data_IF_469857514153
#
_entry.id   IF_469857514153
#
_cell.length_a   1.000
_cell.length_b   1.000
_cell.length_c   1.000
_cell.angle_alpha   90.00
_cell.angle_beta   90.00
_cell.angle_gamma   90.00
#
_symmetry.space_group_name_H-M   'P 1'
#
loop_
_entity.id
_entity.type
_entity.pdbx_description
1 polymer ?
2 polymer ?
3 non-polymer ?
#
loop_
_entity_poly.entity_id
_entity_poly.type
_entity_poly.pdbx_seq_one_letter_code
_entity_poly.pdbx_strand_id
1 'polydeoxyribonucleotide' '(DC)(DT)(DG)(DG)(DG)(DA)(DC)(DC)(DA)(DT)(DG)(DG)(DT)(DC)(DC)(DC)(DA)(DG)' ?
#
# COMPACT_ATOMS: atom_id res chain seq x y z
N UNK C 23 -27.64 -0.99 19.16
CA UNK C 23 -26.45 -1.19 20.02
C UNK C 23 -25.32 -0.26 19.59
N UNK C 24 -24.25 -0.20 20.39
CA UNK C 24 -23.14 0.66 20.02
C UNK C 24 -22.30 -0.15 19.04
N UNK C 25 -21.59 0.53 18.15
CA UNK C 25 -20.80 -0.14 17.14
C UNK C 25 -19.49 -0.71 17.65
N UNK C 26 -19.04 -1.78 17.00
CA UNK C 26 -17.79 -2.40 17.37
C UNK C 26 -16.75 -1.30 17.42
N UNK C 27 -16.66 -0.50 16.36
CA UNK C 27 -15.69 0.57 16.33
C UNK C 27 -15.72 1.37 17.64
N UNK C 28 -16.91 1.85 18.00
CA UNK C 28 -17.07 2.61 19.24
C UNK C 28 -16.53 1.81 20.44
N UNK C 29 -17.11 0.62 20.64
CA UNK C 29 -16.69 -0.26 21.74
C UNK C 29 -15.19 -0.33 21.77
N UNK C 30 -14.59 -0.54 20.59
CA UNK C 30 -13.15 -0.65 20.49
C UNK C 30 -12.40 0.52 21.10
N UNK C 31 -12.83 1.75 20.81
CA UNK C 31 -12.13 2.91 21.34
C UNK C 31 -12.22 2.94 22.86
N UNK C 32 -13.36 2.50 23.39
CA UNK C 32 -13.55 2.48 24.84
C UNK C 32 -12.62 1.43 25.45
N UNK C 33 -12.78 0.18 25.02
CA UNK C 33 -11.93 -0.89 25.52
C UNK C 33 -10.48 -0.43 25.47
N UNK C 34 -10.07 0.08 24.31
CA UNK C 34 -8.71 0.54 24.09
C UNK C 34 -8.18 1.42 25.22
N UNK C 35 -8.86 2.52 25.49
CA UNK C 35 -8.42 3.43 26.54
C UNK C 35 -8.35 2.72 27.89
N UNK C 36 -9.48 2.16 28.34
CA UNK C 36 -9.51 1.45 29.61
C UNK C 36 -8.28 0.56 29.72
N UNK C 37 -7.88 0.00 28.59
CA UNK C 37 -6.73 -0.87 28.56
C UNK C 37 -5.45 -0.12 28.92
N UNK C 38 -5.15 0.94 28.17
CA UNK C 38 -3.92 1.68 28.39
C UNK C 38 -3.70 2.24 29.78
N UNK C 39 -4.72 2.85 30.36
CA UNK C 39 -4.55 3.38 31.70
C UNK C 39 -5.15 2.48 32.77
N UNK C 40 -6.46 2.49 32.89
CA UNK C 40 -7.17 1.70 33.89
C UNK C 40 -6.72 0.25 34.14
N UNK C 41 -5.99 -0.37 33.21
CA UNK C 41 -5.55 -1.77 33.41
C UNK C 41 -4.15 -2.11 32.91
N UNK C 42 -3.27 -1.11 32.85
CA UNK C 42 -1.90 -1.33 32.43
C UNK C 42 -1.74 -2.26 31.23
N UNK C 43 -2.73 -2.26 30.34
CA UNK C 43 -2.64 -3.08 29.16
C UNK C 43 -2.79 -4.59 29.34
N UNK C 44 -3.61 -5.00 30.31
CA UNK C 44 -3.82 -6.42 30.54
C UNK C 44 -5.21 -6.80 30.03
N UNK C 45 -5.26 -7.33 28.83
CA UNK C 45 -6.51 -7.75 28.20
C UNK C 45 -7.35 -8.55 29.17
N UNK C 46 -6.72 -9.55 29.79
CA UNK C 46 -7.41 -10.41 30.75
C UNK C 46 -8.08 -9.60 31.85
N UNK C 47 -7.35 -8.66 32.42
CA UNK C 47 -7.90 -7.83 33.48
C UNK C 47 -9.13 -7.10 32.96
N UNK C 48 -8.98 -6.47 31.81
CA UNK C 48 -10.08 -5.74 31.18
C UNK C 48 -11.25 -6.67 30.98
N UNK C 49 -10.97 -7.79 30.31
CA UNK C 49 -11.98 -8.78 30.03
C UNK C 49 -12.81 -9.07 31.27
N UNK C 50 -12.15 -9.52 32.33
CA UNK C 50 -12.84 -9.83 33.58
C UNK C 50 -13.67 -8.64 34.05
N UNK C 51 -13.09 -7.45 33.95
CA UNK C 51 -13.78 -6.23 34.37
C UNK C 51 -15.08 -6.06 33.60
N UNK C 52 -14.99 -6.10 32.27
CA UNK C 52 -16.15 -5.94 31.41
C UNK C 52 -17.00 -7.20 31.45
N UNK C 53 -16.46 -8.25 32.05
CA UNK C 53 -17.14 -9.53 32.15
C UNK C 53 -17.48 -10.04 30.76
N UNK C 54 -16.45 -10.17 29.93
CA UNK C 54 -16.65 -10.64 28.58
C UNK C 54 -15.40 -11.34 28.08
N UNK C 55 -15.56 -12.19 27.09
CA UNK C 55 -14.44 -12.94 26.54
C UNK C 55 -13.33 -11.99 26.14
N UNK C 56 -12.10 -12.51 26.11
CA UNK C 56 -10.94 -11.73 25.73
C UNK C 56 -11.03 -11.38 24.25
N UNK C 57 -11.33 -12.39 23.43
CA UNK C 57 -11.44 -12.21 22.00
C UNK C 57 -12.30 -11.02 21.62
N UNK C 58 -13.45 -10.85 22.26
CA UNK C 58 -14.30 -9.71 21.94
C UNK C 58 -13.53 -8.42 22.09
N UNK C 59 -12.89 -8.24 23.24
CA UNK C 59 -12.12 -7.04 23.46
C UNK C 59 -11.08 -6.89 22.37
N UNK C 60 -10.43 -8.00 22.03
CA UNK C 60 -9.42 -7.99 21.00
C UNK C 60 -10.02 -7.48 19.69
N UNK C 61 -11.04 -8.18 19.21
CA UNK C 61 -11.71 -7.84 17.97
C UNK C 61 -12.09 -6.36 17.91
N UNK C 62 -12.94 -5.93 18.84
CA UNK C 62 -13.36 -4.54 18.82
C UNK C 62 -12.16 -3.58 18.78
N UNK C 63 -11.20 -3.77 19.67
CA UNK C 63 -10.03 -2.91 19.70
C UNK C 63 -9.31 -2.83 18.36
N UNK C 64 -9.09 -3.97 17.70
CA UNK C 64 -8.43 -3.94 16.41
C UNK C 64 -9.30 -3.17 15.41
N UNK C 65 -10.62 -3.28 15.56
CA UNK C 65 -11.51 -2.58 14.68
C UNK C 65 -11.27 -1.09 14.84
N UNK C 66 -11.16 -0.65 16.09
CA UNK C 66 -10.92 0.76 16.38
C UNK C 66 -9.61 1.25 15.78
N UNK C 67 -8.69 0.33 15.49
CA UNK C 67 -7.40 0.72 14.92
C UNK C 67 -7.49 1.13 13.45
N UNK C 68 -8.57 0.71 12.80
CA UNK C 68 -8.78 1.04 11.40
C UNK C 68 -8.86 2.54 11.19
N UNK C 69 -8.37 3.01 10.04
CA UNK C 69 -8.39 4.43 9.70
C UNK C 69 -9.83 4.93 9.64
N UNK C 70 -10.10 6.07 10.25
CA UNK C 70 -11.46 6.61 10.25
C UNK C 70 -11.95 6.72 8.81
N UNK C 71 -11.00 6.85 7.90
CA UNK C 71 -11.29 6.93 6.48
C UNK C 71 -12.11 5.71 6.08
N UNK C 72 -11.74 4.55 6.63
CA UNK C 72 -12.43 3.30 6.33
C UNK C 72 -13.82 3.22 6.97
N UNK C 73 -13.92 3.52 8.25
CA UNK C 73 -15.22 3.47 8.91
C UNK C 73 -16.21 4.29 8.09
N UNK C 74 -15.70 5.38 7.51
CA UNK C 74 -16.48 6.29 6.70
C UNK C 74 -17.19 5.62 5.52
N UNK C 75 -16.55 4.62 4.92
CA UNK C 75 -17.15 3.93 3.79
C UNK C 75 -18.49 3.30 4.13
N UNK C 76 -18.80 3.21 5.42
CA UNK C 76 -20.05 2.60 5.86
C UNK C 76 -21.11 3.60 6.27
N UNK C 77 -22.35 3.32 5.88
CA UNK C 77 -23.49 4.19 6.21
C UNK C 77 -23.39 4.59 7.67
N UNK C 78 -23.41 3.58 8.55
CA UNK C 78 -23.31 3.77 9.98
C UNK C 78 -22.19 2.85 10.47
N UNK C 79 -21.33 3.33 11.38
CA UNK C 79 -20.25 2.49 11.89
C UNK C 79 -20.70 1.09 12.31
N UNK C 80 -21.95 0.98 12.75
CA UNK C 80 -22.47 -0.30 13.17
C UNK C 80 -22.48 -1.30 12.02
N UNK C 81 -22.41 -0.81 10.79
CA UNK C 81 -22.40 -1.69 9.63
C UNK C 81 -21.09 -2.46 9.55
N UNK C 82 -20.07 -1.99 10.26
CA UNK C 82 -18.77 -2.67 10.28
C UNK C 82 -18.68 -3.56 11.51
N UNK C 83 -18.79 -4.87 11.29
CA UNK C 83 -18.76 -5.82 12.39
C UNK C 83 -17.40 -5.93 13.09
N UNK C 84 -17.45 -6.27 14.36
CA UNK C 84 -16.24 -6.43 15.16
C UNK C 84 -15.39 -7.47 14.46
N UNK C 85 -16.08 -8.49 13.99
CA UNK C 85 -15.46 -9.58 13.30
C UNK C 85 -14.70 -9.18 12.05
N UNK C 86 -15.37 -8.55 11.10
CA UNK C 86 -14.72 -8.15 9.87
C UNK C 86 -13.70 -7.05 10.09
N UNK C 87 -14.03 -6.10 10.96
CA UNK C 87 -13.10 -5.03 11.24
C UNK C 87 -11.79 -5.63 11.70
N UNK C 88 -11.89 -6.65 12.55
CA UNK C 88 -10.74 -7.34 13.09
C UNK C 88 -9.94 -8.00 11.97
N UNK C 89 -10.64 -8.71 11.10
CA UNK C 89 -9.99 -9.38 9.99
C UNK C 89 -9.32 -8.36 9.07
N UNK C 90 -10.00 -7.24 8.89
CA UNK C 90 -9.50 -6.19 8.04
C UNK C 90 -8.19 -5.66 8.61
N UNK C 91 -8.19 -5.41 9.91
CA UNK C 91 -7.02 -4.90 10.61
C UNK C 91 -5.82 -5.85 10.46
N UNK C 92 -6.00 -7.13 10.77
CA UNK C 92 -4.90 -8.07 10.65
C UNK C 92 -4.39 -8.17 9.23
N UNK C 93 -5.30 -8.14 8.27
CA UNK C 93 -4.95 -8.24 6.85
C UNK C 93 -4.06 -7.09 6.36
N UNK C 94 -4.40 -5.87 6.76
CA UNK C 94 -3.61 -4.73 6.33
C UNK C 94 -2.54 -4.29 7.33
N UNK C 95 -2.17 -5.19 8.22
CA UNK C 95 -1.14 -4.84 9.18
C UNK C 95 0.15 -4.51 8.43
N UNK C 96 0.79 -3.43 8.84
CA UNK C 96 2.02 -2.97 8.21
C UNK C 96 1.76 -2.48 6.79
N UNK C 97 0.49 -2.30 6.47
CA UNK C 97 0.08 -1.82 5.16
C UNK C 97 -1.04 -0.81 5.32
N UNK C 98 -0.90 0.05 6.31
CA UNK C 98 -1.93 1.04 6.55
C UNK C 98 -2.10 1.97 5.35
N UNK C 99 -1.00 2.32 4.69
CA UNK C 99 -1.12 3.21 3.54
C UNK C 99 -1.97 2.59 2.45
N UNK C 100 -1.61 1.37 2.05
CA UNK C 100 -2.35 0.66 1.02
C UNK C 100 -3.83 0.72 1.37
N UNK C 101 -4.14 0.35 2.60
CA UNK C 101 -5.53 0.36 3.06
C UNK C 101 -6.16 1.71 2.75
N UNK C 102 -5.57 2.76 3.31
CA UNK C 102 -6.08 4.10 3.09
C UNK C 102 -6.33 4.35 1.61
N UNK C 103 -5.40 3.96 0.76
CA UNK C 103 -5.56 4.14 -0.69
C UNK C 103 -6.88 3.52 -1.10
N UNK C 104 -6.94 2.20 -1.08
CA UNK C 104 -8.15 1.50 -1.45
C UNK C 104 -9.36 2.22 -0.87
N UNK C 105 -9.23 2.70 0.36
CA UNK C 105 -10.31 3.42 1.01
C UNK C 105 -10.78 4.58 0.13
N UNK C 106 -9.85 5.48 -0.18
CA UNK C 106 -10.18 6.64 -1.00
C UNK C 106 -10.74 6.19 -2.35
N UNK C 107 -10.07 5.24 -3.00
CA UNK C 107 -10.55 4.75 -4.28
C UNK C 107 -12.04 4.44 -4.15
N UNK C 108 -12.41 3.73 -3.11
CA UNK C 108 -13.81 3.40 -2.88
C UNK C 108 -14.64 4.64 -2.61
N UNK C 109 -14.08 5.57 -1.84
CA UNK C 109 -14.80 6.80 -1.53
C UNK C 109 -15.28 7.48 -2.81
N UNK C 110 -14.49 7.36 -3.87
CA UNK C 110 -14.86 7.98 -5.14
C UNK C 110 -15.99 7.22 -5.81
N UNK C 111 -15.87 5.90 -5.90
CA UNK C 111 -16.91 5.10 -6.51
C UNK C 111 -18.25 5.64 -6.02
N UNK C 112 -18.37 5.82 -4.70
CA UNK C 112 -19.62 6.34 -4.15
C UNK C 112 -19.74 7.85 -4.31
N UNK C 113 -18.62 8.52 -4.53
CA UNK C 113 -18.63 9.98 -4.76
C UNK C 113 -19.41 10.10 -6.07
N UNK C 114 -19.19 9.13 -6.93
CA UNK C 114 -19.84 9.05 -8.23
C UNK C 114 -21.14 8.29 -8.09
N UNK C 115 -21.84 8.55 -6.98
CA UNK C 115 -23.13 7.90 -6.73
C UNK C 115 -23.16 6.39 -6.61
N UNK C 116 -22.08 5.70 -6.97
CA UNK C 116 -22.05 4.24 -6.87
C UNK C 116 -22.40 3.83 -5.45
N UNK C 117 -22.95 2.64 -5.29
CA UNK C 117 -23.32 2.18 -3.96
C UNK C 117 -23.13 0.68 -3.77
N UNK C 118 -22.54 0.35 -2.63
CA UNK C 118 -22.29 -1.02 -2.22
C UNK C 118 -22.61 -1.02 -0.74
N UNK C 119 -22.92 -2.19 -0.20
CA UNK C 119 -23.25 -2.28 1.21
C UNK C 119 -22.18 -3.05 1.97
N UNK C 120 -22.18 -2.88 3.29
CA UNK C 120 -21.25 -3.53 4.19
C UNK C 120 -20.34 -4.58 3.56
N UNK C 121 -20.87 -5.78 3.40
CA UNK C 121 -20.12 -6.91 2.86
C UNK C 121 -19.22 -6.57 1.66
N UNK C 122 -19.77 -5.90 0.65
CA UNK C 122 -18.97 -5.55 -0.52
C UNK C 122 -17.77 -4.69 -0.15
N UNK C 123 -18.01 -3.69 0.70
CA UNK C 123 -16.96 -2.80 1.13
C UNK C 123 -15.75 -3.61 1.60
N UNK C 124 -15.95 -4.46 2.59
CA UNK C 124 -14.85 -5.26 3.11
C UNK C 124 -14.20 -6.10 2.02
N UNK C 125 -14.99 -6.66 1.10
CA UNK C 125 -14.41 -7.47 0.04
C UNK C 125 -13.56 -6.63 -0.89
N UNK C 126 -14.11 -5.51 -1.33
CA UNK C 126 -13.39 -4.63 -2.22
C UNK C 126 -12.09 -4.18 -1.56
N UNK C 127 -12.18 -3.68 -0.32
CA UNK C 127 -10.97 -3.25 0.38
C UNK C 127 -9.93 -4.34 0.31
N UNK C 128 -10.30 -5.54 0.78
CA UNK C 128 -9.40 -6.67 0.81
C UNK C 128 -8.92 -7.15 -0.55
N UNK C 129 -9.78 -7.03 -1.56
CA UNK C 129 -9.45 -7.48 -2.92
C UNK C 129 -8.02 -7.15 -3.37
N UNK C 130 -7.56 -5.97 -3.01
CA UNK C 130 -6.22 -5.54 -3.39
C UNK C 130 -5.13 -6.52 -2.95
N UNK C 131 -5.43 -7.32 -1.93
CA UNK C 131 -4.45 -8.28 -1.43
C UNK C 131 -4.50 -9.61 -2.15
N UNK C 132 -5.55 -9.82 -2.94
CA UNK C 132 -5.71 -11.09 -3.67
C UNK C 132 -5.36 -10.99 -5.15
N UNK C 133 -5.05 -12.13 -5.75
CA UNK C 133 -4.65 -12.19 -7.16
C UNK C 133 -5.79 -12.30 -8.17
N UNK C 134 -7.02 -12.47 -7.70
CA UNK C 134 -8.18 -12.59 -8.58
C UNK C 134 -8.33 -11.39 -9.53
N UNK C 135 -7.57 -10.32 -9.27
CA UNK C 135 -7.61 -9.12 -10.10
C UNK C 135 -7.34 -9.46 -11.57
N UNK C 136 -6.63 -10.56 -11.80
CA UNK C 136 -6.29 -11.02 -13.15
C UNK C 136 -6.44 -12.54 -13.30
N UNK C 137 -6.62 -13.23 -12.18
CA UNK C 137 -6.79 -14.69 -12.17
C UNK C 137 -8.17 -15.08 -11.65
N UNK D 23 23.20 -6.36 -21.83
CA UNK D 23 23.48 -4.94 -21.50
C UNK D 23 23.44 -4.73 -20.00
N UNK D 24 23.18 -3.50 -19.57
CA UNK D 24 23.09 -3.23 -18.16
C UNK D 24 21.75 -2.54 -17.92
N UNK D 25 21.00 -3.03 -16.95
CA UNK D 25 19.67 -2.50 -16.65
C UNK D 25 19.62 -1.00 -16.43
N UNK D 26 18.45 -0.43 -16.68
CA UNK D 26 18.25 1.00 -16.47
C UNK D 26 18.64 1.31 -15.05
N UNK D 27 18.08 0.56 -14.09
CA UNK D 27 18.38 0.78 -12.68
C UNK D 27 19.89 0.98 -12.49
N UNK D 28 20.69 0.07 -13.03
CA UNK D 28 22.14 0.19 -12.91
C UNK D 28 22.56 1.52 -13.53
N UNK D 29 22.34 1.65 -14.84
CA UNK D 29 22.69 2.86 -15.56
C UNK D 29 22.28 4.06 -14.73
N UNK D 30 21.07 3.99 -14.18
CA UNK D 30 20.55 5.07 -13.37
C UNK D 30 21.45 5.42 -12.21
N UNK D 31 21.80 4.43 -11.39
CA UNK D 31 22.65 4.68 -10.24
C UNK D 31 23.94 5.37 -10.67
N UNK D 32 24.55 4.89 -11.74
CA UNK D 32 25.78 5.47 -12.23
C UNK D 32 25.57 6.93 -12.63
N UNK D 33 24.66 7.16 -13.57
CA UNK D 33 24.37 8.52 -14.00
C UNK D 33 24.23 9.42 -12.78
N UNK D 34 23.30 9.06 -11.91
CA UNK D 34 23.01 9.82 -10.71
C UNK D 34 24.24 10.32 -9.96
N UNK D 35 25.25 9.45 -9.80
CA UNK D 35 26.45 9.86 -9.08
C UNK D 35 27.28 10.84 -9.91
N UNK D 36 27.63 10.46 -11.14
CA UNK D 36 28.41 11.35 -11.99
C UNK D 36 27.69 12.69 -12.00
N UNK D 37 26.37 12.62 -12.03
CA UNK D 37 25.55 13.82 -12.03
C UNK D 37 25.89 14.63 -10.78
N UNK D 38 25.85 13.99 -9.62
CA UNK D 38 26.13 14.65 -8.35
C UNK D 38 27.56 15.14 -8.12
N UNK D 39 28.54 14.32 -8.45
CA UNK D 39 29.93 14.70 -8.25
C UNK D 39 30.47 15.38 -9.50
N UNK D 40 30.94 14.58 -10.43
CA UNK D 40 31.49 15.07 -11.69
C UNK D 40 30.83 16.25 -12.40
N UNK D 41 29.53 16.47 -12.23
CA UNK D 41 28.85 17.57 -12.94
C UNK D 41 27.90 18.45 -12.16
N UNK D 42 28.04 18.48 -10.85
CA UNK D 42 27.21 19.32 -10.00
C UNK D 42 25.75 19.46 -10.42
N UNK D 43 25.04 18.34 -10.47
CA UNK D 43 23.63 18.37 -10.81
C UNK D 43 23.19 18.98 -12.12
N UNK D 44 24.09 19.06 -13.10
CA UNK D 44 23.73 19.62 -14.39
C UNK D 44 23.51 18.51 -15.41
N UNK D 45 22.24 18.22 -15.70
CA UNK D 45 21.89 17.16 -16.63
C UNK D 45 22.60 17.30 -17.96
N UNK D 46 22.33 18.43 -18.62
CA UNK D 46 22.91 18.73 -19.92
C UNK D 46 24.39 18.36 -19.97
N UNK D 47 25.11 18.71 -18.91
CA UNK D 47 26.53 18.40 -18.83
C UNK D 47 26.75 16.90 -18.92
N UNK D 48 26.18 16.17 -17.98
CA UNK D 48 26.29 14.72 -17.95
C UNK D 48 25.87 14.16 -19.29
N UNK D 49 24.76 14.65 -19.81
CA UNK D 49 24.26 14.19 -21.10
C UNK D 49 25.32 14.32 -22.19
N UNK D 50 25.95 15.49 -22.26
CA UNK D 50 27.01 15.72 -23.26
C UNK D 50 28.11 14.74 -22.98
N UNK D 51 28.45 14.62 -21.71
CA UNK D 51 29.50 13.71 -21.28
C UNK D 51 29.24 12.31 -21.83
N UNK D 52 28.06 11.77 -21.53
CA UNK D 52 27.68 10.44 -21.97
C UNK D 52 27.27 10.39 -23.43
N UNK D 53 27.13 11.56 -24.03
CA UNK D 53 26.73 11.63 -25.43
C UNK D 53 25.43 10.86 -25.66
N UNK D 54 24.35 11.31 -25.02
CA UNK D 54 23.02 10.72 -25.17
C UNK D 54 21.99 11.73 -24.72
N UNK D 55 20.84 11.70 -25.37
CA UNK D 55 19.75 12.58 -25.05
C UNK D 55 19.61 12.74 -23.52
N UNK D 56 19.18 13.93 -23.08
CA UNK D 56 19.00 14.19 -21.66
C UNK D 56 17.93 13.27 -21.09
N UNK D 57 16.82 13.13 -21.83
CA UNK D 57 15.70 12.29 -21.43
C UNK D 57 16.18 10.95 -20.88
N UNK D 58 17.07 10.29 -21.62
CA UNK D 58 17.59 9.00 -21.18
C UNK D 58 18.15 9.11 -19.77
N UNK D 59 19.09 10.02 -19.56
CA UNK D 59 19.67 10.19 -18.23
C UNK D 59 18.56 10.37 -17.20
N UNK D 60 17.53 11.13 -17.56
CA UNK D 60 16.41 11.35 -16.67
C UNK D 60 15.72 10.03 -16.32
N UNK D 61 15.28 9.32 -17.36
CA UNK D 61 14.58 8.05 -17.20
C UNK D 61 15.32 7.04 -16.33
N UNK D 62 16.60 6.85 -16.62
CA UNK D 62 17.38 5.90 -15.83
C UNK D 62 17.50 6.37 -14.38
N UNK D 63 17.94 7.62 -14.18
CA UNK D 63 18.08 8.13 -12.84
C UNK D 63 16.79 7.97 -12.04
N UNK D 64 15.66 8.35 -12.61
CA UNK D 64 14.41 8.21 -11.88
C UNK D 64 14.14 6.74 -11.57
N UNK D 65 14.57 5.86 -12.45
CA UNK D 65 14.34 4.45 -12.23
C UNK D 65 15.09 4.02 -10.99
N UNK D 66 16.32 4.50 -10.85
CA UNK D 66 17.13 4.15 -9.70
C UNK D 66 16.55 4.74 -8.42
N UNK D 67 15.66 5.71 -8.58
CA UNK D 67 15.04 6.32 -7.41
C UNK D 67 14.03 5.35 -6.82
N UNK D 68 13.76 4.27 -7.54
CA UNK D 68 12.79 3.30 -7.07
C UNK D 68 13.30 2.42 -5.92
N UNK D 69 12.43 2.11 -4.96
CA UNK D 69 12.75 1.28 -3.80
C UNK D 69 13.33 -0.06 -4.24
N UNK D 70 14.35 -0.54 -3.53
CA UNK D 70 14.99 -1.80 -3.87
C UNK D 70 13.96 -2.90 -4.10
N UNK D 71 13.04 -3.04 -3.15
CA UNK D 71 12.00 -4.07 -3.24
C UNK D 71 11.23 -4.07 -4.54
N UNK D 72 10.94 -2.90 -5.10
CA UNK D 72 10.21 -2.86 -6.36
C UNK D 72 11.07 -3.52 -7.44
N UNK D 73 12.35 -3.22 -7.44
CA UNK D 73 13.26 -3.81 -8.43
C UNK D 73 13.31 -5.31 -8.20
N UNK D 74 13.22 -5.70 -6.94
CA UNK D 74 13.26 -7.10 -6.55
C UNK D 74 12.10 -7.92 -7.15
N UNK D 75 11.01 -7.24 -7.49
CA UNK D 75 9.87 -7.93 -8.07
C UNK D 75 10.21 -8.58 -9.41
N UNK D 76 11.33 -8.16 -10.02
CA UNK D 76 11.71 -8.71 -11.30
C UNK D 76 12.86 -9.70 -11.19
N UNK D 77 12.78 -10.80 -11.92
CA UNK D 77 13.82 -11.82 -11.90
C UNK D 77 15.17 -11.14 -12.12
N UNK D 78 15.26 -10.38 -13.20
CA UNK D 78 16.48 -9.65 -13.52
C UNK D 78 16.15 -8.17 -13.61
N UNK D 79 16.92 -7.32 -12.91
CA UNK D 79 16.66 -5.88 -12.94
C UNK D 79 16.51 -5.35 -14.37
N UNK D 80 17.17 -6.01 -15.30
CA UNK D 80 17.08 -5.59 -16.69
C UNK D 80 15.67 -5.68 -17.24
N UNK D 81 14.76 -6.27 -16.49
CA UNK D 81 13.38 -6.40 -16.96
C UNK D 81 12.57 -5.15 -16.68
N UNK D 82 13.13 -4.23 -15.90
CA UNK D 82 12.44 -3.00 -15.62
C UNK D 82 13.04 -1.99 -16.60
N UNK D 83 12.21 -1.56 -17.55
CA UNK D 83 12.62 -0.62 -18.59
C UNK D 83 12.85 0.80 -18.08
N UNK D 84 13.80 1.50 -18.68
CA UNK D 84 14.10 2.87 -18.31
C UNK D 84 12.79 3.62 -18.36
N UNK D 85 11.98 3.26 -19.34
CA UNK D 85 10.70 3.87 -19.56
C UNK D 85 9.65 3.58 -18.48
N UNK D 86 9.53 2.33 -18.07
CA UNK D 86 8.53 1.99 -17.05
C UNK D 86 8.96 2.42 -15.66
N UNK D 87 10.26 2.30 -15.38
CA UNK D 87 10.75 2.74 -14.09
C UNK D 87 10.37 4.21 -13.96
N UNK D 88 10.77 4.98 -14.96
CA UNK D 88 10.49 6.41 -15.00
C UNK D 88 9.01 6.66 -14.76
N UNK D 89 8.17 6.01 -15.55
CA UNK D 89 6.73 6.17 -15.41
C UNK D 89 6.30 5.83 -13.98
N UNK D 90 6.89 4.77 -13.44
CA UNK D 90 6.57 4.32 -12.11
C UNK D 90 6.98 5.38 -11.10
N UNK D 91 8.26 5.73 -11.14
CA UNK D 91 8.83 6.74 -10.24
C UNK D 91 7.87 7.92 -10.18
N UNK D 92 7.62 8.55 -11.32
CA UNK D 92 6.73 9.71 -11.35
C UNK D 92 5.37 9.43 -10.72
N UNK D 93 4.69 8.40 -11.19
CA UNK D 93 3.37 8.04 -10.69
C UNK D 93 3.29 7.93 -9.16
N UNK D 94 4.40 7.54 -8.54
CA UNK D 94 4.40 7.38 -7.10
C UNK D 94 5.21 8.43 -6.33
N UNK D 95 5.47 9.57 -6.94
CA UNK D 95 6.20 10.61 -6.23
C UNK D 95 5.34 11.03 -5.04
N UNK D 96 5.97 11.26 -3.90
CA UNK D 96 5.25 11.65 -2.70
C UNK D 96 4.29 10.54 -2.27
N UNK D 97 4.65 9.30 -2.56
CA UNK D 97 3.84 8.14 -2.23
C UNK D 97 4.74 6.93 -2.05
N UNK D 98 6.01 7.17 -1.76
CA UNK D 98 6.97 6.08 -1.59
C UNK D 98 6.46 5.01 -0.64
N UNK D 99 5.86 5.40 0.47
CA UNK D 99 5.34 4.40 1.39
C UNK D 99 4.39 3.48 0.65
N UNK D 100 3.35 4.07 0.06
CA UNK D 100 2.36 3.32 -0.70
C UNK D 100 3.04 2.33 -1.63
N UNK D 101 3.99 2.82 -2.42
CA UNK D 101 4.70 1.97 -3.37
C UNK D 101 5.34 0.80 -2.64
N UNK D 102 6.11 1.10 -1.60
CA UNK D 102 6.77 0.06 -0.82
C UNK D 102 5.78 -0.98 -0.32
N UNK D 103 4.70 -0.52 0.31
CA UNK D 103 3.71 -1.43 0.85
C UNK D 103 3.08 -2.31 -0.21
N UNK D 104 2.63 -1.71 -1.30
CA UNK D 104 2.02 -2.47 -2.39
C UNK D 104 3.03 -3.40 -3.02
N UNK D 105 4.32 -3.10 -2.85
CA UNK D 105 5.35 -3.96 -3.41
C UNK D 105 5.43 -5.24 -2.59
N UNK D 106 5.51 -5.11 -1.26
CA UNK D 106 5.60 -6.28 -0.41
C UNK D 106 4.36 -7.12 -0.61
N UNK D 107 3.26 -6.45 -0.93
CA UNK D 107 2.01 -7.16 -1.19
C UNK D 107 2.31 -8.17 -2.29
N UNK D 108 2.74 -7.67 -3.45
CA UNK D 108 3.05 -8.52 -4.59
C UNK D 108 4.15 -9.51 -4.27
N UNK D 109 4.99 -9.19 -3.28
CA UNK D 109 6.06 -10.10 -2.92
C UNK D 109 5.43 -11.29 -2.21
N UNK D 110 4.54 -11.00 -1.27
CA UNK D 110 3.87 -12.05 -0.53
C UNK D 110 3.11 -12.96 -1.47
N UNK D 111 2.51 -12.39 -2.52
CA UNK D 111 1.76 -13.18 -3.47
C UNK D 111 2.66 -14.20 -4.18
N UNK D 112 3.80 -13.75 -4.69
CA UNK D 112 4.68 -14.69 -5.38
C UNK D 112 5.42 -15.55 -4.39
N UNK D 113 5.28 -15.23 -3.11
CA UNK D 113 5.89 -16.01 -2.04
C UNK D 113 4.94 -17.18 -1.86
N UNK D 114 3.70 -16.95 -2.29
CA UNK D 114 2.64 -17.94 -2.21
C UNK D 114 2.55 -18.71 -3.52
N UNK D 115 3.58 -18.58 -4.35
CA UNK D 115 3.59 -19.28 -5.62
C UNK D 115 2.95 -18.60 -6.81
N UNK D 116 2.48 -17.37 -6.65
CA UNK D 116 1.87 -16.65 -7.77
C UNK D 116 2.99 -16.23 -8.72
N UNK D 117 2.68 -16.20 -10.01
CA UNK D 117 3.70 -15.82 -10.99
C UNK D 117 3.27 -14.82 -12.05
N UNK D 118 3.72 -13.58 -11.89
CA UNK D 118 3.42 -12.56 -12.88
C UNK D 118 4.77 -12.25 -13.50
N UNK D 119 4.77 -11.48 -14.59
CA UNK D 119 6.03 -11.13 -15.23
C UNK D 119 6.04 -9.67 -15.64
N UNK D 120 7.24 -9.12 -15.77
CA UNK D 120 7.47 -7.74 -16.14
C UNK D 120 6.21 -6.89 -16.31
N UNK D 121 5.78 -6.75 -17.57
CA UNK D 121 4.61 -5.94 -17.91
C UNK D 121 3.47 -6.03 -16.91
N UNK D 122 3.24 -7.22 -16.36
CA UNK D 122 2.16 -7.40 -15.39
C UNK D 122 2.50 -6.75 -14.05
N UNK D 123 3.77 -6.77 -13.69
CA UNK D 123 4.21 -6.19 -12.42
C UNK D 123 3.93 -4.69 -12.36
N UNK D 124 4.53 -3.94 -13.28
CA UNK D 124 4.35 -2.50 -13.32
C UNK D 124 2.86 -2.14 -13.34
N UNK D 125 2.06 -2.95 -14.02
CA UNK D 125 0.64 -2.67 -14.09
C UNK D 125 -0.02 -2.91 -12.75
N UNK D 126 0.40 -3.98 -12.07
CA UNK D 126 -0.19 -4.27 -10.77
C UNK D 126 0.18 -3.14 -9.83
N UNK D 127 1.47 -2.80 -9.76
CA UNK D 127 1.92 -1.72 -8.89
C UNK D 127 1.02 -0.50 -9.05
N UNK D 128 0.84 -0.07 -10.29
CA UNK D 128 0.05 1.11 -10.57
C UNK D 128 -1.44 1.02 -10.26
N UNK D 129 -2.03 -0.14 -10.48
CA UNK D 129 -3.46 -0.30 -10.23
C UNK D 129 -3.92 0.44 -8.98
N UNK D 130 -3.11 0.35 -7.93
CA UNK D 130 -3.41 0.99 -6.66
C UNK D 130 -3.93 2.42 -6.74
N UNK D 131 -3.24 3.28 -7.48
CA UNK D 131 -3.64 4.67 -7.61
C UNK D 131 -4.92 4.84 -8.41
N UNK D 132 -5.18 3.89 -9.28
CA UNK D 132 -6.37 3.94 -10.13
C UNK D 132 -7.66 3.50 -9.45
N UNK D 133 -8.69 4.33 -9.55
CA UNK D 133 -9.99 4.03 -8.96
C UNK D 133 -10.56 2.84 -9.73
N UNK D 134 -10.14 2.73 -10.99
CA UNK D 134 -10.57 1.67 -11.88
C UNK D 134 -10.41 0.27 -11.28
N UNK D 135 -9.27 -0.36 -11.58
CA UNK D 135 -8.97 -1.72 -11.11
C UNK D 135 -8.93 -1.90 -9.58
N UNK D 136 -8.72 -0.82 -8.84
CA UNK D 136 -8.66 -0.89 -7.39
C UNK D 136 -9.99 -1.37 -6.79
#
# INVERSE_FOLDING_TARGET
MGSSHHHHHHSSGLVPRGSHYRPTSAYERGQRYASRLQNEFAGNISALADAENISRKIITRCINTAKLPKSVVALFSHPGELSARSGDALQKAFTDKEELLKQQASNLHEQKKAGVIFEADEVITLLTSVLKTSSASRTSLSSRHQFAPGATVLYKGDKMVLNLDRSRVPTECIEKIEAILKELEKPAP
MGSSHHHHHHSSGLVPRGSHYRPTSAYERGQRYASRLQNEFAGNISALADAENISRKIITRCINTAKLPKSVVALFSHPGELSARSGDALQKAFTDKEELLKQQASNLHEQKKAGVIFEADEVITLLTSVLKTSSASRTSLSSRHQFAPGATVLYKGDKMVLNLDRSRVPTECIEKIEAILKELEKPAP
#
